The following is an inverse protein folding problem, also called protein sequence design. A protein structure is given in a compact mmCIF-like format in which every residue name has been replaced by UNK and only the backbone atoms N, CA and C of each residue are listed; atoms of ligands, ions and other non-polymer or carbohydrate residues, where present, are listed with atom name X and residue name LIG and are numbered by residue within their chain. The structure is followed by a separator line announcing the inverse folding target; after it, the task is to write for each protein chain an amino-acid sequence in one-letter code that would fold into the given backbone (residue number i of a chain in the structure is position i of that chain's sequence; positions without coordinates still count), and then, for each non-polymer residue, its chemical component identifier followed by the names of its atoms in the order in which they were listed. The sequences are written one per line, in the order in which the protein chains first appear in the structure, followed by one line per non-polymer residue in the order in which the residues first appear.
data_IF_862321442708
#
_entry.id   IF_862321442708
#
_cell.length_a   1.000
_cell.length_b   1.000
_cell.length_c   1.000
_cell.angle_alpha   90.00
_cell.angle_beta   90.00
_cell.angle_gamma   90.00
#
_symmetry.space_group_name_H-M   'P 1'
#
loop_
_entity.id
_entity.type
_entity.pdbx_description
1 polymer ?
#
# COMPACT_ATOMS: atom_id res chain seq x y z
N UNK A 1 7.44 28.32 -42.75
CA UNK A 1 8.25 29.80 -42.73
C UNK A 1 7.81 30.36 -41.82
N UNK A 2 8.45 30.75 -40.56
CA UNK A 2 8.28 31.85 -39.58
C UNK A 2 9.18 33.28 -40.15
N UNK A 3 8.64 34.03 -40.76
CA UNK A 3 9.86 35.76 -41.12
C UNK A 3 9.42 36.56 -40.38
N UNK A 4 10.13 37.72 -39.66
CA UNK A 4 9.67 38.55 -39.16
C UNK A 4 10.28 40.10 -40.10
N UNK A 5 9.28 40.30 -40.13
CA UNK A 5 9.49 41.95 -40.98
C UNK A 5 9.13 42.98 -40.09
N UNK A 6 10.26 44.26 -40.43
CA UNK A 6 10.32 45.48 -39.52
C UNK A 6 11.27 46.34 -40.49
N UNK A 7 10.90 47.60 -40.23
CA UNK A 7 11.48 48.67 -40.80
C UNK A 7 12.88 49.07 -40.61
N UNK A 8 13.86 48.21 -39.79
CA UNK A 8 15.00 47.99 -39.84
C UNK A 8 15.25 47.16 -39.00
N UNK A 9 16.76 47.08 -39.48
CA UNK A 9 17.44 45.81 -38.91
C UNK A 9 17.49 45.34 -37.47
N UNK A 10 17.79 46.47 -36.88
CA UNK A 10 17.61 46.89 -35.12
C UNK A 10 16.37 46.69 -34.81
N UNK A 11 15.13 47.02 -34.95
CA UNK A 11 13.93 46.18 -34.86
C UNK A 11 13.25 45.05 -35.13
N UNK A 12 13.97 43.92 -36.20
CA UNK A 12 13.94 42.76 -36.35
C UNK A 12 15.03 41.88 -35.26
N UNK A 13 16.00 42.37 -34.85
CA UNK A 13 17.26 41.89 -34.22
C UNK A 13 16.37 41.82 -33.10
N UNK A 14 16.06 43.12 -31.87
CA UNK A 14 15.05 43.08 -30.95
C UNK A 14 13.64 41.90 -30.55
N UNK A 15 13.34 41.92 -32.05
CA UNK A 15 11.55 41.29 -32.19
C UNK A 15 12.26 39.77 -32.06
N UNK A 16 13.17 39.10 -32.67
CA UNK A 16 13.91 37.85 -32.77
C UNK A 16 14.26 37.52 -31.17
N UNK A 17 15.14 38.56 -30.71
CA UNK A 17 15.82 38.70 -28.91
C UNK A 17 14.31 38.32 -27.94
N UNK A 18 13.31 39.06 -28.28
CA UNK A 18 12.22 39.12 -27.30
C UNK A 18 11.58 37.59 -27.20
N UNK A 19 10.86 37.27 -29.03
CA UNK A 19 10.68 36.20 -29.20
C UNK A 19 11.90 34.69 -28.55
N UNK A 20 13.03 34.73 -28.46
CA UNK A 20 13.42 33.62 -28.04
C UNK A 20 13.29 33.91 -26.57
N UNK A 21 13.71 34.76 -26.10
CA UNK A 21 13.60 35.19 -24.61
C UNK A 21 11.79 34.65 -24.01
N UNK A 22 11.09 34.80 -24.61
CA UNK A 22 10.19 34.02 -24.33
C UNK A 22 10.19 32.77 -24.55
N UNK A 23 10.12 32.07 -25.39
CA UNK A 23 10.15 30.57 -25.59
C UNK A 23 11.23 30.15 -24.09
N UNK A 24 12.51 30.79 -24.31
CA UNK A 24 13.17 30.32 -23.27
C UNK A 24 12.89 30.43 -21.69
N UNK A 25 11.99 31.43 -21.24
CA UNK A 25 10.89 31.65 -20.31
C UNK A 25 9.92 30.98 -20.22
N UNK A 26 8.93 30.33 -20.80
CA UNK A 26 8.08 29.45 -21.09
C UNK A 26 8.40 27.67 -21.05
N UNK A 27 9.75 27.54 -21.56
CA UNK A 27 9.77 25.94 -21.41
C UNK A 27 10.22 25.96 -19.91
N UNK A 28 9.97 24.49 -19.49
CA UNK A 28 10.22 24.15 -18.45
C UNK A 28 10.25 22.24 -18.62
N UNK A 29 11.29 22.25 -17.12
CA UNK A 29 11.14 20.74 -16.88
C UNK A 29 11.07 20.78 -15.48
N UNK A 30 9.94 18.89 -15.21
CA UNK A 30 10.16 18.58 -14.11
C UNK A 30 10.65 17.10 -14.36
N UNK A 31 10.63 16.90 -12.91
CA UNK A 31 11.21 15.27 -12.62
C UNK A 31 10.07 14.63 -11.59
N UNK A 32 9.44 13.41 -11.48
CA UNK A 32 9.31 12.47 -10.21
C UNK A 32 10.39 11.11 -10.51
N UNK A 33 10.24 11.04 -9.28
CA UNK A 33 11.29 9.67 -8.37
C UNK A 33 10.46 9.47 -7.51
N UNK A 34 10.73 8.01 -8.20
CA UNK A 34 9.87 6.65 -7.63
C UNK A 34 10.29 5.30 -7.72
N UNK A 35 10.43 4.40 -6.80
CA UNK A 35 10.56 2.76 -7.01
C UNK A 35 10.07 2.22 -8.04
N UNK A 36 8.89 2.59 -7.64
CA UNK A 36 7.82 2.13 -8.81
C UNK A 36 7.78 1.93 -10.43
N UNK A 37 8.35 3.08 -10.77
CA UNK A 37 8.86 3.64 -12.19
C UNK A 37 9.45 2.59 -13.14
N UNK A 38 10.08 1.39 -12.32
CA UNK A 38 11.09 0.40 -12.54
C UNK A 38 10.45 -0.74 -13.12
N UNK A 39 9.00 -0.95 -12.25
CA UNK A 39 8.16 -1.33 -12.43
C UNK A 39 7.13 -1.59 -13.70
N UNK A 40 6.93 -0.27 -14.40
CA UNK A 40 5.75 0.09 -15.28
C UNK A 40 5.83 -1.04 -16.20
N UNK A 41 4.43 -1.24 -16.67
CA UNK A 41 4.07 -2.63 -17.74
C UNK A 41 3.81 -1.56 -18.76
N UNK A 42 3.41 -2.40 -20.00
CA UNK A 42 3.35 -1.67 -20.98
C UNK A 42 1.92 -0.99 -21.10
N UNK A 43 1.07 -0.98 -20.27
CA UNK A 43 -0.34 -0.19 -20.56
C UNK A 43 0.13 1.42 -19.43
N UNK A 44 0.72 1.30 -18.88
CA UNK A 44 1.40 2.57 -17.98
C UNK A 44 2.41 3.11 -18.94
N UNK A 45 3.53 2.73 -20.02
CA UNK A 45 3.87 3.32 -21.06
C UNK A 45 3.42 3.67 -21.99
N UNK A 46 2.44 2.83 -22.60
CA UNK A 46 0.98 3.50 -23.33
C UNK A 46 0.58 4.36 -23.25
N UNK A 47 0.34 4.96 -21.46
CA UNK A 47 -0.05 6.03 -21.28
C UNK A 47 0.80 7.18 -20.91
N UNK A 48 1.88 6.84 -20.54
CA UNK A 48 2.75 8.02 -20.95
C UNK A 48 3.21 8.32 -22.49
N UNK A 49 3.20 7.86 -23.58
CA UNK A 49 3.34 8.17 -24.77
C UNK A 49 2.10 8.59 -24.88
N UNK A 50 1.02 8.87 -24.49
CA UNK A 50 -0.36 9.16 -25.02
C UNK A 50 -0.44 10.67 -24.09
N UNK A 51 0.02 10.83 -23.20
CA UNK A 51 0.26 11.82 -22.49
C UNK A 51 1.27 12.52 -23.54
N UNK A 52 2.36 12.40 -23.95
CA UNK A 52 3.28 12.58 -24.52
C UNK A 52 3.17 13.73 -25.50
N UNK A 53 1.86 13.07 -26.58
CA UNK A 53 1.28 13.20 -27.77
C UNK A 53 -0.02 13.99 -27.60
N UNK A 54 -0.30 14.22 -26.35
CA UNK A 54 -1.57 14.95 -26.23
C UNK A 54 -1.09 16.34 -26.06
N UNK A 55 0.00 16.33 -25.35
CA UNK A 55 0.57 17.81 -23.99
C UNK A 55 1.67 18.17 -24.97
N UNK A 56 1.81 17.97 -26.19
CA UNK A 56 3.47 18.06 -26.74
C UNK A 56 4.66 18.30 -26.26
N UNK A 57 4.51 17.44 -24.98
CA UNK A 57 5.81 17.46 -24.26
C UNK A 57 6.96 16.52 -24.27
N UNK A 58 7.90 16.61 -23.94
CA UNK A 58 8.88 15.15 -24.09
C UNK A 58 8.88 14.82 -22.66
N UNK A 59 8.61 13.18 -22.70
CA UNK A 59 8.65 12.23 -21.58
C UNK A 59 10.04 11.73 -21.81
N UNK A 60 11.22 10.86 -20.83
CA UNK A 60 12.22 10.30 -20.69
C UNK A 60 12.01 9.56 -19.56
N UNK A 61 12.12 8.40 -19.12
CA UNK A 61 12.27 7.62 -18.62
C UNK A 61 13.60 7.69 -18.45
N UNK A 62 14.32 7.89 -16.98
CA UNK A 62 15.70 7.39 -16.63
C UNK A 62 15.90 6.38 -15.11
N UNK A 63 16.20 5.04 -16.06
CA UNK A 63 15.91 3.91 -14.82
C UNK A 63 17.48 3.81 -14.29
N UNK A 64 18.12 4.23 -15.11
CA UNK A 64 19.50 4.27 -14.92
C UNK A 64 20.12 4.73 -13.12
N UNK A 65 18.73 5.83 -12.97
CA UNK A 65 18.89 6.35 -11.30
C UNK A 65 18.09 5.84 -10.09
N UNK A 66 18.88 6.11 -9.16
CA UNK A 66 17.97 5.51 -8.06
C UNK A 66 17.90 6.00 -7.32
N UNK A 67 16.58 6.44 -6.83
CA UNK A 67 15.17 6.04 -7.25
C UNK A 67 15.13 6.34 -9.22
N UNK A 68 14.72 5.55 -9.58
CA UNK A 68 14.45 5.66 -10.83
C UNK A 68 13.60 6.96 -11.43
N UNK A 69 13.37 8.05 -12.74
CA UNK A 69 12.85 8.89 -12.60
C UNK A 69 12.47 9.14 -13.94
N UNK A 70 11.15 9.56 -14.11
CA UNK A 70 10.41 10.59 -15.35
C UNK A 70 10.72 11.97 -15.38
N UNK A 71 11.13 12.33 -16.23
CA UNK A 71 11.73 14.14 -17.05
C UNK A 71 10.64 14.03 -17.61
N UNK A 72 10.31 15.17 -17.25
CA UNK A 72 8.77 16.07 -18.44
C UNK A 72 9.63 17.59 -18.52
N UNK A 73 9.88 17.46 -20.20
CA UNK A 73 10.04 18.92 -20.60
C UNK A 73 9.05 19.07 -21.42
N UNK A 74 9.23 20.38 -21.46
CA UNK A 74 8.24 21.37 -22.51
C UNK A 74 7.36 22.62 -22.38
N UNK A 75 6.25 22.89 -22.45
CA UNK A 75 5.94 24.32 -22.07
C UNK A 75 5.43 24.20 -20.99
N UNK A 76 5.25 25.25 -19.83
CA UNK A 76 4.92 24.99 -18.15
C UNK A 76 3.59 24.87 -17.89
N UNK A 77 2.59 24.99 -18.84
CA UNK A 77 1.27 24.46 -18.07
C UNK A 77 1.28 22.71 -18.64
N UNK A 78 1.90 22.55 -19.85
CA UNK A 78 1.79 21.48 -20.65
C UNK A 78 2.59 20.07 -19.34
N UNK A 79 3.55 20.73 -19.22
CA UNK A 79 4.65 19.91 -18.41
C UNK A 79 3.83 19.93 -17.06
N UNK A 80 3.28 21.01 -16.00
CA UNK A 80 2.75 20.85 -15.05
C UNK A 80 1.32 19.88 -15.06
N UNK A 81 0.63 20.12 -16.31
CA UNK A 81 -0.37 19.21 -16.59
C UNK A 81 -0.45 17.78 -16.23
N UNK A 82 1.02 17.12 -17.13
CA UNK A 82 1.50 16.07 -17.04
C UNK A 82 1.96 15.47 -15.84
N UNK A 83 2.76 15.89 -15.45
CA UNK A 83 3.61 15.92 -13.93
C UNK A 83 2.13 15.10 -12.76
N UNK A 84 0.87 16.23 -12.73
CA UNK A 84 0.17 15.85 -12.21
C UNK A 84 -0.99 14.54 -12.52
N UNK A 85 -1.11 14.55 -13.82
CA UNK A 85 -1.38 13.09 -14.37
C UNK A 85 -0.35 11.69 -14.20
N UNK A 86 0.69 11.87 -14.19
CA UNK A 86 1.68 10.82 -13.77
C UNK A 86 2.10 10.53 -12.02
N UNK A 87 1.70 11.62 -11.41
CA UNK A 87 1.85 11.58 -10.19
C UNK A 87 0.63 10.55 -9.73
N UNK A 88 -0.45 11.08 -10.33
CA UNK A 88 -1.88 10.00 -10.05
C UNK A 88 -1.99 8.71 -10.34
N UNK A 89 -1.05 8.55 -11.76
CA UNK A 89 -0.96 7.34 -12.13
C UNK A 89 0.18 6.29 -11.44
N UNK A 90 0.99 6.76 -10.66
CA UNK A 90 2.06 6.31 -9.85
C UNK A 90 1.13 6.07 -7.93
N UNK A 91 0.38 7.03 -7.55
CA UNK A 91 -0.31 6.84 -6.28
C UNK A 91 -1.29 6.03 -6.43
N UNK A 92 -1.94 5.74 -7.86
CA UNK A 92 -3.04 4.43 -7.74
C UNK A 92 -2.24 3.06 -7.78
N UNK A 93 -0.93 2.95 -8.48
CA UNK A 93 -0.28 2.24 -8.42
C UNK A 93 -0.19 1.37 -6.64
N UNK A 94 0.30 2.33 -6.04
CA UNK A 94 0.86 2.37 -4.35
C UNK A 94 -0.70 2.33 -3.63
N UNK A 95 -1.73 2.80 -4.12
CA UNK A 95 -3.01 2.16 -3.23
C UNK A 95 -3.69 1.07 -3.55
N UNK A 96 -3.27 0.42 -4.70
CA UNK A 96 -3.78 -0.88 -5.36
C UNK A 96 -2.97 -1.68 -4.22
N UNK A 97 -1.49 -1.54 -4.67
CA UNK A 97 -0.39 -2.67 -3.68
C UNK A 97 -0.72 -2.74 -2.25
N UNK A 98 -0.91 -1.38 -2.06
CA UNK A 98 -1.48 -1.26 -0.15
C UNK A 98 -2.71 -1.99 0.35
N UNK A 99 -3.70 -1.99 -0.78
CA UNK A 99 -5.36 -2.94 -0.47
C UNK A 99 -4.64 -3.75 -0.77
N UNK A 100 -4.23 -4.95 -1.50
CA UNK A 100 -3.48 -6.31 -2.17
C UNK A 100 -3.14 -6.96 -0.55
N UNK A 101 -2.09 -5.98 0.14
CA UNK A 101 -1.35 -5.96 1.51
C UNK A 101 -2.30 -6.10 2.36
N UNK A 102 -2.97 -5.30 2.90
CA UNK A 102 -4.43 -5.17 3.72
C UNK A 102 -5.39 -6.35 3.56
N UNK A 103 -5.61 -6.93 2.11
CA UNK A 103 -6.59 -7.98 1.80
C UNK A 103 -5.65 -9.17 2.72
N UNK A 104 -4.50 -9.40 2.09
CA UNK A 104 -3.68 -10.76 2.46
C UNK A 104 -3.47 -10.96 3.94
N UNK A 105 -3.43 -9.75 4.75
CA UNK A 105 -3.42 -9.48 6.31
C UNK A 105 -4.57 -9.80 6.98
N UNK A 106 -6.10 -9.79 6.47
CA UNK A 106 -6.87 -10.27 6.82
C UNK A 106 -7.23 -10.94 6.92
N UNK A 107 -7.21 -11.75 5.35
CA UNK A 107 -7.14 -13.17 5.19
C UNK A 107 -6.44 -13.83 6.06
N UNK A 108 -5.55 -13.75 6.17
CA UNK A 108 -4.57 -14.56 6.95
C UNK A 108 -5.45 -14.59 8.61
N UNK A 109 -6.02 -13.63 9.29
CA UNK A 109 -6.83 -13.40 10.58
C UNK A 109 -7.92 -14.32 10.38
N UNK A 110 -8.68 -13.71 8.96
CA UNK A 110 -10.18 -14.20 8.95
C UNK A 110 -10.64 -14.44 7.66
N UNK A 111 -11.34 -15.86 7.89
CA UNK A 111 -12.02 -16.20 6.14
C UNK A 111 -13.36 -15.98 6.21
N UNK A 112 -13.76 -14.93 5.46
CA UNK A 112 -15.59 -15.34 4.69
C UNK A 112 -15.60 -16.62 3.60
N UNK A 113 -16.84 -17.58 4.02
CA UNK A 113 -17.19 -18.06 3.06
C UNK A 113 -18.68 -17.65 2.97
N UNK A 114 -18.91 -18.85 1.13
CA UNK A 114 -20.34 -18.80 0.95
C UNK A 114 -20.39 -20.30 0.69
N UNK A 115 -22.01 -20.38 0.39
CA UNK A 115 -22.11 -21.79 -0.41
C UNK A 115 -21.29 -22.10 -1.79
N UNK A 116 -20.84 -23.24 -1.44
CA UNK A 116 -20.11 -23.80 -3.04
C UNK A 116 -21.36 -24.85 -3.64
N UNK A 117 -20.90 -25.77 -4.66
CA UNK A 117 -21.27 -26.68 -5.58
C UNK A 117 -20.88 -28.15 -4.03
N UNK A 118 -22.06 -29.12 -3.38
CA UNK A 118 -22.38 -29.96 -2.66
C UNK A 118 -21.80 -29.59 -0.99
N UNK A 119 -22.55 -29.26 -0.83
CA UNK A 119 -22.73 -28.38 0.74
C UNK A 119 -21.12 -27.80 1.39
N UNK A 120 -20.63 -28.08 0.29
CA UNK A 120 -18.80 -27.28 0.43
C UNK A 120 -19.08 -26.06 1.09
N UNK A 121 -17.93 -25.24 1.56
CA UNK A 121 -18.12 -23.66 1.77
C UNK A 121 -16.84 -23.64 1.06
N UNK A 122 -17.04 -22.75 -0.08
CA UNK A 122 -16.04 -21.43 -0.69
C UNK A 122 -15.71 -20.13 0.03
N UNK A 123 -13.85 -20.18 0.09
CA UNK A 123 -13.53 -19.07 0.27
C UNK A 123 -13.89 -17.74 -0.39
N UNK A 124 -14.38 -16.48 0.05
CA UNK A 124 -14.10 -15.34 -1.31
C UNK A 124 -13.05 -14.77 -1.42
N UNK A 125 -12.26 -13.86 -2.56
CA UNK A 125 -11.11 -13.36 -2.93
C UNK A 125 -10.81 -12.45 -1.41
N UNK A 126 -9.60 -12.44 -1.54
CA UNK A 126 -9.03 -11.67 -0.72
C UNK A 126 -9.16 -10.40 -0.59
N UNK A 127 -10.10 -9.49 -1.63
CA UNK A 127 -10.73 -8.18 -1.46
C UNK A 127 -12.26 -8.21 -1.07
N UNK A 128 -13.26 -9.13 -1.46
CA UNK A 128 -14.24 -9.29 -0.84
C UNK A 128 -14.02 -9.86 0.36
N UNK A 129 -13.12 -10.38 1.07
CA UNK A 129 -13.11 -10.97 2.25
C UNK A 129 -12.69 -9.92 3.45
N UNK A 130 -11.87 -8.79 2.63
CA UNK A 130 -11.08 -7.52 3.53
C UNK A 130 -12.28 -6.35 3.45
N UNK A 131 -13.51 -6.59 2.12
CA UNK A 131 -14.69 -5.50 2.27
C UNK A 131 -15.34 -6.22 3.63
N UNK A 132 -15.54 -7.57 3.48
CA UNK A 132 -16.78 -8.08 4.53
C UNK A 132 -16.55 -8.03 6.23
N UNK A 133 -14.98 -7.72 6.42
CA UNK A 133 -14.21 -7.45 7.79
C UNK A 133 -14.86 -6.45 7.88
N UNK A 134 -14.15 -5.72 7.11
CA UNK A 134 -14.18 -3.92 7.76
C UNK A 134 -15.64 -3.19 7.41
N UNK A 135 -16.44 -4.20 6.96
CA UNK A 135 -17.80 -3.44 6.94
C UNK A 135 -18.53 -4.27 8.15
N UNK A 136 -18.05 -5.54 8.94
CA UNK A 136 -18.36 -5.80 10.12
C UNK A 136 -17.68 -5.35 10.86
N UNK A 137 -16.36 -4.60 11.05
CA UNK A 137 -15.81 -3.83 12.00
C UNK A 137 -16.51 -2.44 12.35
N UNK A 138 -17.21 -1.78 11.01
CA UNK A 138 -17.34 -0.78 10.91
C UNK A 138 -18.83 -0.46 10.94
N UNK A 139 -19.48 -1.93 11.92
CA UNK A 139 -21.41 -2.15 12.23
C UNK A 139 -22.32 -1.29 10.87
N UNK A 140 -21.45 -1.44 9.40
CA UNK A 140 -22.45 -1.83 8.70
C UNK A 140 -23.90 -2.62 8.64
N UNK A 141 -24.82 -2.34 8.30
CA UNK A 141 -25.81 -3.67 8.07
C UNK A 141 -25.65 -4.21 6.92
N UNK A 142 -25.30 -3.60 6.20
CA UNK A 142 -25.77 -4.54 5.04
C UNK A 142 -23.73 -3.83 3.82
N UNK A 143 -23.93 -5.12 2.83
CA UNK A 143 -22.78 -4.81 1.72
C UNK A 143 -22.95 -5.53 0.55
N UNK A 144 -23.23 -4.76 -0.48
CA UNK A 144 -23.14 -5.53 -1.96
C UNK A 144 -22.16 -6.49 -2.21
N UNK A 145 -22.39 -7.92 -2.51
CA UNK A 145 -20.63 -8.53 -2.67
C UNK A 145 -21.27 -9.41 -3.83
N UNK A 146 -20.29 -10.08 -4.75
CA UNK A 146 -20.18 -10.65 -5.93
C UNK A 146 -20.18 -12.07 -5.79
N UNK A 147 -21.18 -12.96 -6.13
CA UNK A 147 -20.86 -14.39 -5.83
C UNK A 147 -21.32 -15.24 -7.27
N UNK A 148 -20.24 -15.55 -7.57
CA UNK A 148 -20.94 -16.38 -9.24
C UNK A 148 -21.66 -15.39 -10.35
N UNK A 149 -21.03 -14.62 -10.44
CA UNK A 149 -21.24 -13.55 -10.94
C UNK A 149 -22.47 -12.76 -10.79
N UNK A 150 -23.35 -13.29 -9.82
CA UNK A 150 -24.62 -12.37 -9.40
C UNK A 150 -24.15 -11.71 -8.07
N UNK A 151 -25.05 -10.54 -7.83
CA UNK A 151 -24.87 -9.39 -6.65
C UNK A 151 -25.72 -10.23 -5.96
N UNK A 152 -25.49 -10.32 -4.49
CA UNK A 152 -26.02 -10.32 -3.53
C UNK A 152 -25.73 -9.37 -2.20
N UNK A 153 -26.98 -9.02 -1.68
CA UNK A 153 -26.62 -7.80 -0.29
C UNK A 153 -26.72 -8.79 0.72
N UNK A 154 -25.70 -9.06 1.33
CA UNK A 154 -25.16 -9.48 2.87
C UNK A 154 -25.82 -8.36 3.76
N UNK A 155 -26.50 -8.89 4.73
CA UNK A 155 -26.86 -8.31 6.16
C UNK A 155 -25.63 -8.92 6.70
N UNK A 156 -24.91 -7.97 7.53
CA UNK A 156 -24.02 -8.53 8.31
C UNK A 156 -23.86 -8.68 9.59
N UNK A 157 -25.00 -8.47 10.13
CA UNK A 157 -25.54 -8.99 11.58
C UNK A 157 -26.06 -10.57 11.71
N UNK A 158 -27.06 -10.51 10.46
CA UNK A 158 -27.31 -12.05 10.40
C UNK A 158 -26.48 -13.08 9.99
N UNK A 159 -25.53 -12.38 8.86
CA UNK A 159 -24.61 -12.99 8.04
C UNK A 159 -25.24 -14.13 6.87
N UNK A 160 -26.32 -13.49 6.49
CA UNK A 160 -27.43 -13.67 5.60
C UNK A 160 -27.12 -12.90 4.19
N UNK A 161 -26.99 -13.40 2.85
CA UNK A 161 -26.84 -12.86 1.43
C UNK A 161 -28.23 -13.11 0.91
N UNK A 162 -28.79 -11.98 0.06
CA UNK A 162 -29.80 -11.87 -0.72
C UNK A 162 -29.45 -11.66 -1.84
N UNK A 163 -30.31 -12.70 -3.15
CA UNK A 163 -29.82 -12.04 -4.42
C UNK A 163 -31.18 -11.06 -4.75
N UNK A 164 -31.78 -10.14 -4.36
CA UNK A 164 -33.11 -9.63 -4.55
C UNK A 164 -34.19 -10.33 -5.10
N UNK A 165 -34.35 -11.36 -5.49
CA UNK A 165 -34.87 -12.19 -6.19
C UNK A 165 -35.56 -13.58 -5.04
N UNK A 166 -35.58 -13.57 -4.09
CA UNK A 166 -35.66 -13.82 -2.51
C UNK A 166 -34.75 -15.19 -2.61
N UNK A 167 -34.13 -15.36 -2.74
CA UNK A 167 -32.98 -16.41 -2.84
C UNK A 167 -32.51 -15.91 -1.87
N UNK A 168 -31.88 -16.40 -0.48
CA UNK A 168 -31.19 -16.44 0.82
C UNK A 168 -30.14 -17.21 0.68
N UNK A 169 -28.74 -16.99 1.03
CA UNK A 169 -27.83 -17.97 1.27
C UNK A 169 -26.72 -17.69 2.72
N UNK A 170 -26.81 -18.62 3.23
CA UNK A 170 -25.85 -18.21 4.93
C UNK A 170 -24.51 -18.26 4.22
N UNK A 171 -23.69 -16.76 4.86
CA UNK A 171 -21.97 -16.68 4.24
C UNK A 171 -22.25 -16.90 6.13
N UNK A 172 -20.13 -17.63 6.03
CA UNK A 172 -19.87 -17.58 7.63
C UNK A 172 -18.72 -16.91 7.38
N UNK A 173 -18.09 -16.45 8.98
CA UNK A 173 -17.00 -15.95 8.70
C UNK A 173 -16.36 -16.59 9.94
N UNK A 174 -14.87 -17.36 9.64
CA UNK A 174 -14.43 -18.01 10.13
C UNK A 174 -12.71 -17.52 10.70
N UNK A 175 -12.80 -17.27 12.17
CA UNK A 175 -11.54 -16.87 12.57
C UNK A 175 -10.44 -17.88 12.44
N UNK A 176 -8.90 -17.63 11.98
CA UNK A 176 -7.82 -18.48 11.46
C UNK A 176 -7.20 -18.52 12.73
N UNK A 177 -7.14 -18.01 13.86
CA UNK A 177 -6.23 -18.07 14.84
C UNK A 177 -6.83 -18.78 15.70
N UNK A 178 -8.12 -19.56 15.74
CA UNK A 178 -8.50 -20.65 16.28
C UNK A 178 -7.55 -22.03 16.36
N UNK A 179 -7.19 -22.70 15.50
CA UNK A 179 -6.26 -23.65 15.51
C UNK A 179 -5.02 -23.43 15.20
N UNK A 180 -4.67 -22.52 15.25
CA UNK A 180 -3.21 -22.29 15.74
C UNK A 180 -2.94 -22.70 17.47
N UNK A 181 -2.71 -23.60 17.59
CA UNK A 181 -2.48 -24.03 19.33
C UNK A 181 -2.26 -22.80 20.47
N UNK A 182 -3.15 -22.78 21.12
CA UNK A 182 -2.55 -22.51 22.40
C UNK A 182 -1.42 -22.12 22.70
N UNK A 183 -0.42 -21.40 22.09
CA UNK A 183 0.74 -21.18 22.12
C UNK A 183 0.90 -21.00 24.11
N UNK A 184 1.04 -22.87 24.64
CA UNK A 184 0.95 -22.61 26.16
C UNK A 184 2.87 -21.70 26.19
N UNK A 185 1.94 -20.62 26.38
CA UNK A 185 3.23 -19.90 27.05
C UNK A 185 3.68 -20.02 27.96
N UNK A 186 5.48 -20.31 28.09
CA UNK A 186 6.13 -20.71 29.29
C UNK A 186 4.98 -20.46 30.58
N UNK A 187 4.77 -21.22 31.29
CA UNK A 187 3.93 -21.21 32.78
C UNK A 187 4.62 -20.31 34.02
N UNK A 188 5.63 -19.52 33.58
CA UNK A 188 6.73 -18.64 34.15
C UNK A 188 6.67 -17.43 33.67
N UNK A 189 6.04 -17.01 32.54
CA UNK A 189 5.53 -15.71 31.68
C UNK A 189 4.43 -15.13 32.56
N UNK A 190 4.81 -13.94 32.82
CA UNK A 190 3.34 -12.88 33.87
C UNK A 190 2.90 -12.40 32.82
N UNK A 191 1.73 -12.28 32.96
CA UNK A 191 0.86 -11.42 31.88
C UNK A 191 1.31 -10.47 31.35
N UNK A 192 1.15 -9.72 30.47
CA UNK A 192 1.45 -8.72 29.96
C UNK A 192 0.32 -7.22 30.16
N UNK A 193 -0.45 -7.98 30.55
CA UNK A 193 -1.88 -6.82 30.91
C UNK A 193 -2.09 -5.90 29.42
N UNK A 194 -1.71 -6.52 28.39
CA UNK A 194 -2.42 -5.87 27.09
C UNK A 194 -0.59 -4.54 26.72
N UNK A 195 0.19 -4.62 27.97
CA UNK A 195 1.34 -3.31 27.55
C UNK A 195 2.44 -4.49 26.35
N UNK A 196 2.72 -3.60 25.15
CA UNK A 196 3.32 -3.79 24.80
C UNK A 196 4.74 -4.58 24.24
N UNK A 197 5.67 -4.29 25.47
CA UNK A 197 6.22 -4.90 26.09
C UNK A 197 6.31 -4.60 27.41
N UNK A 198 6.64 -5.67 28.80
CA UNK A 198 6.43 -5.58 29.70
C UNK A 198 8.03 -5.86 30.66
N UNK A 199 8.98 -5.22 31.13
CA UNK A 199 9.92 -5.48 31.87
C UNK A 199 9.46 -6.17 33.34
N UNK A 200 10.20 -7.12 32.80
CA UNK A 200 10.26 -8.03 34.25
C UNK A 200 11.46 -8.29 35.09
N UNK A 201 11.14 -7.79 36.72
CA UNK A 201 12.62 -8.33 37.30
C UNK A 201 12.67 -9.82 37.89
N UNK A 202 13.61 -10.66 36.82
CA UNK A 202 13.84 -11.95 37.58
C UNK A 202 13.90 -12.30 39.34
N UNK A 203 13.26 -13.63 39.58
CA UNK A 203 13.41 -13.40 41.16
C UNK A 203 15.07 -14.28 40.56
N UNK A 204 15.47 -14.43 41.73
CA UNK A 204 16.83 -15.02 42.11
C UNK A 204 16.59 -16.93 41.87
N UNK A 205 15.12 -17.01 42.46
CA UNK A 205 14.85 -18.38 42.83
C UNK A 205 14.24 -19.07 41.42
N UNK A 206 14.33 -18.11 39.99
CA UNK A 206 14.17 -18.80 39.03
C UNK A 206 15.36 -19.26 38.05
N UNK A 207 14.90 -20.17 37.33
CA UNK A 207 15.85 -21.04 36.24
C UNK A 207 16.58 -19.95 35.94
N UNK A 208 15.69 -19.02 34.91
CA UNK A 208 16.61 -17.79 34.07
C UNK A 208 17.23 -17.25 34.30
N UNK A 209 17.03 -17.25 35.63
CA UNK A 209 18.25 -16.02 36.78
C UNK A 209 19.35 -17.22 36.82
N UNK A 210 19.01 -17.83 37.30
CA UNK A 210 19.94 -18.70 37.92
C UNK A 210 21.19 -18.87 36.84
N UNK A 211 20.72 -19.62 35.31
CA UNK A 211 21.35 -19.71 34.47
C UNK A 211 22.30 -18.46 33.64
N UNK A 212 21.63 -17.41 33.48
CA UNK A 212 22.28 -15.80 33.35
C UNK A 212 23.24 -15.49 34.87
N UNK A 213 23.18 -15.71 35.90
CA UNK A 213 24.13 -15.56 36.94
C UNK A 213 25.05 -16.59 36.78
N UNK A 214 24.88 -17.81 36.54
CA UNK A 214 26.34 -18.97 35.97
C UNK A 214 26.66 -18.74 35.31
N UNK A 215 26.09 -17.97 33.74
CA UNK A 215 26.70 -17.75 32.83
C UNK A 215 27.93 -16.56 32.86
N UNK A 216 27.13 -15.62 33.47
CA UNK A 216 27.55 -14.27 34.33
C UNK A 216 28.84 -14.20 35.11
N UNK A 217 28.91 -15.13 36.33
CA UNK A 217 29.76 -15.65 36.89
C UNK A 217 31.18 -16.55 36.30
N UNK A 218 30.88 -16.77 35.53
CA UNK A 218 32.09 -17.64 34.71
C UNK A 218 32.89 -16.58 34.08
N UNK A 219 32.89 -15.18 33.36
CA UNK A 219 33.24 -14.00 33.12
C UNK A 219 33.58 -13.10 34.20
N UNK A 220 33.02 -12.88 34.85
CA UNK A 220 33.08 -11.96 36.20
C UNK A 220 32.49 -12.00 37.32
N UNK A 221 33.61 -13.07 37.75
CA UNK A 221 33.59 -13.87 39.35
C UNK A 221 33.58 -12.26 40.08
N UNK A 222 34.12 -11.88 39.97
CA UNK A 222 34.32 -10.71 41.48
C UNK A 222 33.15 -9.64 41.18
N UNK A 223 32.50 -10.07 40.42
CA UNK A 223 31.04 -8.77 40.49
C UNK A 223 29.97 -9.01 41.00
N UNK A 224 29.08 -8.59 41.96
CA UNK A 224 27.69 -8.69 42.68
C UNK A 224 26.62 -8.52 41.44
N UNK A 225 25.59 -9.14 40.93
CA UNK A 225 24.63 -9.07 40.63
C UNK A 225 23.17 -8.69 41.64
N UNK A 226 23.17 -7.11 41.13
CA UNK A 226 22.04 -6.62 41.75
C UNK A 226 20.55 -6.94 41.45
N UNK A 227 20.62 -6.90 39.78
CA UNK A 227 19.40 -7.82 39.43
C UNK A 227 19.49 -7.98 37.97
N UNK A 228 18.56 -8.69 37.55
CA UNK A 228 17.84 -9.21 36.12
C UNK A 228 17.17 -9.15 35.73
N UNK A 229 16.78 -8.87 34.30
CA UNK A 229 15.45 -7.94 33.94
C UNK A 229 15.31 -8.96 32.73
N UNK A 230 14.20 -9.50 32.27
CA UNK A 230 13.49 -10.27 30.92
C UNK A 230 12.32 -8.75 30.26
N UNK A 231 12.51 -8.99 28.96
CA UNK A 231 11.38 -8.37 28.46
C UNK A 231 10.22 -9.53 27.73
#
# INVERSE_FOLDING_TARGET
TFQICGENQKNVDATESWIKNLISKEQFEDSISDELIEHFDKRQIDTLADLQRRNRVTIKLENERSPPCIKISGISRDVCSVYVEVQKMIQKIKDTEEERSKAELVYNLVEWRYPGSNDSFVAFDKLTNMQLEDAKRAKKPHLTVKINKKNYNVDLNTLQANDGQGKTINIQRVPKNEDKQLVELPAQWEDMQEERVKLVNLKPSCQEYLEVQNKFKKTCPSFVIEKVKSY
#
